data_IF_964657968685
#
_entry.id   IF_964657968685
#
_cell.length_a   1.000
_cell.length_b   1.000
_cell.length_c   1.000
_cell.angle_alpha   90.00
_cell.angle_beta   90.00
_cell.angle_gamma   90.00
#
_symmetry.space_group_name_H-M   'P 1'
#
loop_
_entity.id
_entity.type
_entity.pdbx_description
1 polymer ?
#
# COMPACT_ATOMS: atom_id res chain seq x y z
N UNK A 1 43.47 42.53 -1.45
CA UNK A 1 41.25 43.25 -1.51
C UNK A 1 40.66 42.06 -1.11
N UNK A 2 40.44 42.57 0.36
CA UNK A 2 39.74 41.32 1.00
C UNK A 2 37.98 41.78 1.00
N UNK A 3 37.33 41.20 0.67
CA UNK A 3 36.16 41.19 1.46
C UNK A 3 35.05 40.10 2.11
N UNK A 4 34.83 40.94 3.52
CA UNK A 4 34.28 39.82 4.96
C UNK A 4 32.84 40.50 4.26
N UNK A 5 31.86 38.73 4.31
CA UNK A 5 30.82 38.95 4.29
C UNK A 5 30.54 38.57 5.73
N UNK A 6 29.53 39.64 6.47
CA UNK A 6 28.75 39.15 7.53
C UNK A 6 27.69 39.02 7.46
N UNK A 7 27.51 37.25 7.46
CA UNK A 7 25.68 36.52 7.97
C UNK A 7 25.14 36.96 9.30
N UNK A 8 23.75 37.93 9.19
CA UNK A 8 22.89 37.81 10.47
C UNK A 8 21.96 36.81 10.40
N UNK A 9 22.46 36.20 11.85
CA UNK A 9 21.48 35.02 12.01
C UNK A 9 20.04 36.09 12.41
N UNK A 10 18.83 35.22 12.29
CA UNK A 10 17.70 35.62 12.72
C UNK A 10 17.05 34.24 13.61
N UNK A 11 16.92 34.71 14.68
CA UNK A 11 16.49 33.15 15.58
C UNK A 11 15.10 34.16 16.23
N UNK A 12 14.40 33.13 16.22
CA UNK A 12 12.80 33.12 16.79
C UNK A 12 12.66 32.00 17.52
N UNK A 13 12.72 32.95 19.20
CA UNK A 13 12.25 31.95 20.20
C UNK A 13 10.66 31.32 20.49
N UNK A 14 11.24 30.19 20.57
CA UNK A 14 9.61 29.11 20.71
C UNK A 14 8.89 29.81 22.33
N UNK A 15 9.39 30.62 22.70
CA UNK A 15 8.84 31.39 24.49
C UNK A 15 7.31 31.53 24.27
N UNK A 16 6.39 31.94 23.40
CA UNK A 16 5.14 32.74 23.38
C UNK A 16 4.14 32.20 22.81
N UNK A 17 4.31 31.27 22.32
CA UNK A 17 3.02 30.35 22.20
C UNK A 17 2.08 29.60 23.76
N UNK A 18 2.45 29.48 24.80
CA UNK A 18 2.17 29.35 25.58
C UNK A 18 1.32 29.62 27.03
N UNK A 19 0.74 30.89 26.65
CA UNK A 19 -0.52 32.11 27.48
C UNK A 19 -1.66 31.66 26.82
N UNK A 20 -2.05 31.08 25.83
CA UNK A 20 -3.62 31.20 25.17
C UNK A 20 -4.28 30.07 25.90
N UNK A 21 -4.45 29.05 26.72
CA UNK A 21 -4.69 28.10 26.69
C UNK A 21 -4.94 27.68 28.27
N UNK A 22 -5.09 29.10 29.51
CA UNK A 22 -6.21 29.24 30.34
C UNK A 22 -6.92 29.93 30.82
N UNK A 23 -8.17 29.06 30.55
CA UNK A 23 -9.22 29.72 30.84
C UNK A 23 -10.28 28.54 31.67
N UNK A 24 -10.76 28.59 33.00
CA UNK A 24 -11.45 27.95 33.50
C UNK A 24 -12.78 28.27 33.51
N UNK A 25 -14.35 27.23 33.01
CA UNK A 25 -15.47 27.67 33.08
C UNK A 25 -16.02 26.77 33.72
N UNK A 26 -16.83 27.14 35.17
CA UNK A 26 -17.50 26.11 36.47
C UNK A 26 -18.55 26.37 36.28
N UNK A 27 -19.39 25.43 36.19
CA UNK A 27 -20.98 25.15 36.53
C UNK A 27 -22.10 26.37 37.01
N UNK A 28 -22.90 25.50 36.60
CA UNK A 28 -24.54 26.02 37.08
C UNK A 28 -25.21 24.72 37.64
N UNK A 29 -25.19 24.33 38.71
CA UNK A 29 -26.38 23.51 38.68
C UNK A 29 -27.82 23.93 39.00
N UNK A 30 -28.50 23.34 38.40
CA UNK A 30 -30.21 23.70 39.12
C UNK A 30 -31.56 22.88 39.43
N UNK A 31 -31.04 21.68 40.73
CA UNK A 31 -32.24 20.86 40.85
C UNK A 31 -34.05 21.93 41.01
N UNK A 32 -34.53 21.02 40.19
CA UNK A 32 -35.68 21.18 40.81
C UNK A 32 -36.97 19.79 40.57
N UNK A 33 -37.89 19.98 41.39
CA UNK A 33 -37.95 18.36 42.11
C UNK A 33 -40.01 18.14 41.18
N UNK A 34 -39.66 16.69 40.90
CA UNK A 34 -41.01 15.80 41.09
C UNK A 34 -42.54 16.29 40.75
N UNK A 35 -43.07 15.95 39.92
CA UNK A 35 -44.57 15.00 39.82
C UNK A 35 -44.69 14.32 38.77
N UNK A 36 -45.15 12.74 39.51
CA UNK A 36 -45.57 11.70 38.86
C UNK A 36 -47.17 11.73 38.19
N UNK A 37 -47.51 11.69 37.32
CA UNK A 37 -48.51 11.36 36.74
C UNK A 37 -48.49 10.21 35.42
N UNK A 38 -49.10 8.73 35.87
CA UNK A 38 -49.04 7.66 35.21
C UNK A 38 -49.87 8.01 34.06
N UNK A 39 -49.36 8.05 32.59
CA UNK A 39 -49.87 7.95 31.32
C UNK A 39 -49.63 6.65 30.80
N UNK A 40 -50.74 5.74 30.43
CA UNK A 40 -50.68 4.75 29.78
C UNK A 40 -50.20 4.94 28.21
N UNK A 41 -48.61 4.52 28.10
CA UNK A 41 -47.95 4.50 26.87
C UNK A 41 -48.56 3.75 25.67
N UNK A 42 -49.30 4.25 24.90
CA UNK A 42 -49.69 3.01 23.50
C UNK A 42 -48.19 3.35 23.07
N UNK A 43 -47.62 2.67 22.74
CA UNK A 43 -46.01 2.26 22.10
C UNK A 43 -46.46 2.81 21.02
N UNK A 44 -46.06 4.02 20.91
CA UNK A 44 -45.75 4.94 19.57
C UNK A 44 -44.30 4.25 18.91
N UNK A 45 -44.86 2.95 17.83
CA UNK A 45 -43.38 2.57 17.39
C UNK A 45 -43.13 4.23 15.96
N UNK A 46 -41.92 4.74 16.86
CA UNK A 46 -41.36 5.69 16.25
C UNK A 46 -40.47 4.74 15.12
N UNK A 47 -40.84 4.68 14.19
CA UNK A 47 -40.51 3.91 12.85
C UNK A 47 -38.85 4.66 13.01
N UNK A 48 -38.43 3.04 13.12
CA UNK A 48 -36.62 3.66 12.83
C UNK A 48 -35.91 3.97 11.70
N UNK A 49 -35.61 5.31 12.06
CA UNK A 49 -35.23 5.80 10.87
C UNK A 49 -34.49 5.28 9.82
N UNK A 50 -35.03 4.82 8.59
CA UNK A 50 -34.14 3.97 7.43
C UNK A 50 -32.76 4.63 7.08
N UNK A 51 -32.55 3.80 7.94
CA UNK A 51 -30.24 4.05 7.54
C UNK A 51 -30.42 4.04 6.18
N UNK A 52 -30.16 5.52 5.20
CA UNK A 52 -30.22 5.42 4.13
C UNK A 52 -28.29 4.58 3.69
N UNK A 53 -29.03 3.67 3.22
CA UNK A 53 -27.64 2.54 2.45
C UNK A 53 -26.41 3.71 2.05
N UNK A 54 -25.59 3.63 2.45
CA UNK A 54 -24.67 4.66 1.70
C UNK A 54 -23.92 4.41 0.71
N UNK A 55 -24.12 5.09 -0.83
CA UNK A 55 -23.92 4.37 -1.99
C UNK A 55 -22.74 3.40 -1.44
N UNK A 56 -22.70 2.62 -2.50
CA UNK A 56 -21.58 1.69 -2.63
C UNK A 56 -20.35 2.62 -3.25
N UNK A 57 -18.81 2.26 -2.55
CA UNK A 57 -18.19 3.38 -2.66
C UNK A 57 -16.91 2.64 -3.88
N UNK A 58 -16.04 3.32 -4.37
CA UNK A 58 -14.80 2.72 -5.29
C UNK A 58 -13.59 3.18 -4.63
N UNK A 59 -12.39 2.34 -4.44
CA UNK A 59 -11.15 2.67 -4.01
C UNK A 59 -10.72 2.19 -5.20
N UNK A 60 -9.03 3.23 -5.70
CA UNK A 60 -8.10 2.70 -6.72
C UNK A 60 -7.19 2.84 -5.78
N UNK A 61 -6.60 1.70 -5.71
CA UNK A 61 -5.16 1.91 -5.18
C UNK A 61 -4.21 2.01 -6.08
N UNK A 62 -2.80 2.75 -5.65
CA UNK A 62 -1.62 2.15 -6.02
C UNK A 62 -0.94 1.67 -4.86
N UNK A 63 -0.07 0.43 -5.46
CA UNK A 63 1.12 -0.17 -4.43
C UNK A 63 2.53 -0.19 -4.97
N UNK A 64 3.35 0.74 -4.72
CA UNK A 64 5.00 0.81 -4.92
C UNK A 64 5.03 -0.82 -4.04
N UNK A 65 5.26 -2.25 -4.82
CA UNK A 65 5.74 -3.16 -3.98
C UNK A 65 7.20 -2.84 -4.18
N UNK A 66 7.80 -2.14 -3.39
CA UNK A 66 9.17 -2.61 -3.48
C UNK A 66 10.12 -3.11 -2.79
N UNK A 67 11.52 -2.79 -3.50
CA UNK A 67 12.30 -4.32 -2.35
C UNK A 67 12.93 -3.79 -1.19
N UNK A 68 12.69 -2.80 -0.66
CA UNK A 68 13.04 -2.82 1.05
C UNK A 68 12.04 -2.42 1.49
N UNK A 69 11.04 -0.95 0.82
CA UNK A 69 9.96 -0.92 1.56
C UNK A 69 8.49 -0.44 0.73
N UNK A 70 7.58 -1.33 0.79
CA UNK A 70 6.03 -0.75 0.39
C UNK A 70 5.40 0.21 0.84
N UNK A 71 4.81 0.71 -0.41
CA UNK A 71 4.10 1.84 0.05
C UNK A 71 2.44 1.74 -0.51
N UNK A 72 1.04 2.66 -0.19
CA UNK A 72 0.05 2.36 -0.96
C UNK A 72 -0.06 3.66 -0.70
N UNK A 73 -1.39 4.30 -1.52
CA UNK A 73 -1.99 5.46 -1.89
C UNK A 73 -3.21 5.28 -2.57
N UNK A 74 -4.35 5.56 -2.21
CA UNK A 74 -5.81 5.09 -2.43
C UNK A 74 -6.72 6.27 -2.98
N UNK A 75 -7.31 6.47 -3.98
CA UNK A 75 -7.92 7.39 -4.19
C UNK A 75 -9.39 6.35 -3.85
N UNK A 76 -10.55 7.58 -3.38
CA UNK A 76 -11.98 7.20 -3.34
C UNK A 76 -13.03 7.81 -3.24
N UNK A 77 -13.66 6.97 -4.59
CA UNK A 77 -15.15 7.86 -5.21
C UNK A 77 -15.76 8.21 -3.96
N UNK A 78 -15.92 10.06 -3.95
CA UNK A 78 -16.96 10.74 -3.24
C UNK A 78 -16.63 11.05 -1.96
N UNK A 79 -14.87 10.70 -1.40
CA UNK A 79 -14.29 10.53 -0.13
C UNK A 79 -12.94 11.92 -0.84
N UNK A 80 -12.47 11.14 -1.74
CA UNK A 80 -10.43 12.25 -1.57
C UNK A 80 -9.71 11.12 -1.92
N UNK A 81 -8.50 11.58 -1.54
CA UNK A 81 -7.43 10.76 -1.59
C UNK A 81 -6.71 10.31 -0.13
N UNK A 82 -5.84 9.00 -0.18
CA UNK A 82 -5.76 8.42 1.08
C UNK A 82 -4.50 8.28 1.17
N UNK A 83 -3.55 8.75 1.62
CA UNK A 83 -1.93 7.87 1.90
C UNK A 83 -2.33 6.34 2.78
N UNK A 84 -1.71 5.27 2.97
CA UNK A 84 -1.89 4.71 3.95
C UNK A 84 -0.91 4.49 4.58
N UNK A 85 -1.23 4.19 5.89
CA UNK A 85 -0.41 4.21 7.13
C UNK A 85 -0.34 2.93 7.52
N UNK A 86 0.94 1.84 7.52
CA UNK A 86 0.77 0.93 8.36
C UNK A 86 1.32 1.14 9.96
N UNK A 87 0.86 -0.46 10.58
CA UNK A 87 1.28 -0.64 11.78
C UNK A 87 2.78 -1.26 11.67
N UNK A 88 3.61 -1.06 11.78
CA UNK A 88 5.15 -1.37 11.63
C UNK A 88 6.19 -1.36 13.19
N UNK A 89 5.91 -2.03 13.40
CA UNK A 89 6.62 -2.46 15.15
C UNK A 89 5.91 -1.38 15.62
N UNK A 90 4.41 -1.50 15.94
CA UNK A 90 3.48 -0.49 17.00
C UNK A 90 3.89 0.98 16.76
N UNK A 91 4.65 1.03 15.75
CA UNK A 91 4.45 2.78 15.13
C UNK A 91 3.76 2.65 13.78
N UNK A 92 2.74 3.78 13.58
CA UNK A 92 2.58 4.06 12.15
C UNK A 92 3.21 4.77 11.43
N UNK A 93 3.47 4.25 10.25
CA UNK A 93 4.37 4.36 8.79
C UNK A 93 4.16 4.63 7.78
N UNK A 94 4.08 5.16 6.86
CA UNK A 94 3.58 5.18 5.64
C UNK A 94 4.94 4.40 4.84
N UNK A 95 5.85 3.30 4.93
CA UNK A 95 6.69 3.21 5.03
C UNK A 95 6.77 1.30 5.34
N UNK A 96 5.90 0.37 4.58
CA UNK A 96 5.79 -1.02 5.50
C UNK A 96 7.53 -2.12 5.05
N UNK A 97 8.17 -2.06 5.80
CA UNK A 97 9.19 -3.43 5.55
C UNK A 97 8.86 -4.21 4.78
N UNK A 98 9.50 -5.00 3.30
CA UNK A 98 8.93 -5.79 2.34
C UNK A 98 9.90 -6.83 2.93
N UNK A 99 9.47 -7.58 4.21
CA UNK A 99 10.17 -8.76 4.81
C UNK A 99 9.52 -9.15 5.46
N UNK A 100 9.57 -10.32 5.45
CA UNK A 100 8.51 -11.54 6.26
C UNK A 100 9.82 -12.49 7.16
N UNK A 101 8.73 -13.55 7.99
CA UNK A 101 9.46 -14.04 9.27
C UNK A 101 9.11 -15.35 8.72
N UNK A 102 9.75 -16.49 8.68
CA UNK A 102 9.84 -17.68 8.35
C UNK A 102 9.98 -18.79 9.80
N UNK A 103 8.66 -19.65 10.09
CA UNK A 103 9.00 -20.60 11.41
C UNK A 103 9.34 -21.97 10.37
N UNK A 104 10.14 -22.66 10.71
CA UNK A 104 11.05 -23.51 10.01
C UNK A 104 10.01 -24.95 10.99
N UNK A 105 9.71 -24.50 12.03
CA UNK A 105 8.98 -25.72 12.93
C UNK A 105 7.79 -26.40 12.62
N UNK A 106 6.81 -24.99 12.05
CA UNK A 106 5.49 -24.58 11.82
C UNK A 106 5.19 -24.78 10.38
N UNK A 107 6.15 -24.72 9.77
CA UNK A 107 6.41 -24.19 8.01
C UNK A 107 5.28 -23.27 7.56
N UNK A 108 5.42 -21.93 8.27
CA UNK A 108 4.48 -21.27 8.83
C UNK A 108 5.35 -19.78 8.20
N UNK A 109 4.97 -18.42 7.53
CA UNK A 109 5.07 -17.58 7.16
C UNK A 109 4.80 -16.42 7.68
N UNK A 110 5.11 -15.99 8.25
CA UNK A 110 4.86 -14.45 9.60
C UNK A 110 5.18 -13.20 8.84
N UNK A 111 3.94 -11.83 9.17
CA UNK A 111 3.85 -10.70 8.30
C UNK A 111 4.18 -9.82 9.86
N UNK A 112 4.19 -9.93 10.77
CA UNK A 112 4.64 -9.07 11.92
C UNK A 112 6.00 -9.57 12.20
N UNK A 113 6.86 -9.22 12.67
CA UNK A 113 8.47 -9.30 13.63
C UNK A 113 7.95 -10.09 14.67
N UNK A 114 9.11 -11.03 14.58
CA UNK A 114 9.57 -12.44 15.37
C UNK A 114 11.20 -12.33 15.34
N UNK A 115 11.57 -11.84 16.40
CA UNK A 115 13.04 -11.93 16.79
C UNK A 115 13.47 -13.14 16.61
N UNK A 116 13.04 -14.33 16.76
CA UNK A 116 13.03 -15.85 16.98
C UNK A 116 13.08 -16.70 15.44
N UNK A 117 12.59 -15.94 14.55
CA UNK A 117 12.42 -16.81 13.25
C UNK A 117 12.92 -15.86 12.53
N UNK A 118 13.05 -16.88 11.48
CA UNK A 118 14.57 -16.57 10.30
C UNK A 118 13.71 -15.17 9.48
N UNK A 119 14.38 -14.33 9.36
CA UNK A 119 14.06 -12.91 8.74
C UNK A 119 14.23 -13.82 7.02
N UNK A 120 13.00 -12.76 6.38
CA UNK A 120 13.27 -13.57 4.74
C UNK A 120 13.08 -11.54 4.35
N UNK A 121 14.05 -11.34 3.29
CA UNK A 121 13.94 -10.05 2.94
C UNK A 121 14.33 -10.30 1.60
N UNK A 122 13.78 -8.92 0.36
CA UNK A 122 14.38 -9.20 -0.72
C UNK A 122 14.12 -10.05 -1.76
N UNK A 123 12.62 -10.61 -1.28
CA UNK A 123 12.16 -12.11 -2.20
C UNK A 123 11.36 -11.05 -3.59
N UNK A 124 11.18 -10.10 -3.34
CA UNK A 124 10.98 -9.09 -5.20
C UNK A 124 11.65 -9.41 -6.20
N UNK A 125 12.94 -9.72 -6.06
CA UNK A 125 14.37 -9.99 -6.96
C UNK A 125 14.30 -11.94 -7.25
N UNK A 126 14.07 -12.42 -6.49
CA UNK A 126 13.52 -13.88 -6.43
C UNK A 126 12.38 -14.30 -7.65
N UNK A 127 11.54 -13.25 -7.67
CA UNK A 127 10.38 -13.66 -8.58
C UNK A 127 10.52 -14.36 -10.00
N UNK A 128 11.36 -13.65 -10.56
CA UNK A 128 11.95 -13.88 -12.06
C UNK A 128 13.44 -14.83 -12.05
N UNK A 129 14.25 -14.93 -10.72
CA UNK A 129 15.17 -15.46 -10.88
C UNK A 129 15.12 -16.11 -9.27
N UNK A 130 15.19 -17.53 -9.45
CA UNK A 130 15.59 -17.67 -7.66
C UNK A 130 16.84 -18.13 -7.32
N UNK A 131 17.72 -17.54 -7.93
CA UNK A 131 18.65 -17.36 -7.65
C UNK A 131 19.32 -16.44 -6.54
N UNK A 132 18.82 -15.25 -6.65
CA UNK A 132 18.27 -14.68 -5.17
C UNK A 132 17.84 -15.36 -4.31
N UNK A 133 18.61 -15.91 -3.26
CA UNK A 133 18.48 -17.04 -2.09
C UNK A 133 18.03 -16.24 -0.59
N UNK A 134 17.01 -15.56 -0.42
CA UNK A 134 16.58 -14.90 1.21
C UNK A 134 15.36 -16.28 1.44
N UNK A 135 14.77 -16.73 0.43
CA UNK A 135 14.05 -17.84 0.71
C UNK A 135 14.64 -19.42 0.65
N UNK A 136 15.68 -19.24 0.45
CA UNK A 136 16.72 -20.91 0.00
C UNK A 136 15.99 -21.83 1.46
N UNK A 137 16.14 -21.87 2.51
CA UNK A 137 15.58 -22.37 4.04
C UNK A 137 14.20 -22.92 3.44
N UNK A 138 13.61 -22.44 3.02
CA UNK A 138 12.00 -22.38 2.69
C UNK A 138 11.95 -23.54 1.71
N UNK A 139 12.71 -23.35 0.61
CA UNK A 139 13.08 -24.77 -0.42
C UNK A 139 13.76 -25.75 -0.17
N UNK A 140 14.90 -25.69 1.23
CA UNK A 140 15.31 -26.84 1.52
C UNK A 140 14.63 -27.49 2.30
N UNK A 141 13.51 -27.31 2.94
CA UNK A 141 12.25 -27.43 4.16
C UNK A 141 11.15 -27.70 3.08
N UNK A 142 10.88 -27.94 1.86
CA UNK A 142 9.66 -27.81 1.06
C UNK A 142 10.42 -27.98 -0.27
N UNK A 143 10.87 -29.04 -0.41
CA UNK A 143 11.41 -29.67 -1.99
C UNK A 143 10.71 -29.64 -3.18
N UNK A 144 9.29 -29.88 -3.01
CA UNK A 144 8.56 -29.23 -4.07
C UNK A 144 8.16 -28.00 -4.56
N UNK A 145 8.94 -27.03 -4.00
CA UNK A 145 8.13 -25.85 -4.64
C UNK A 145 9.65 -25.29 -5.38
N UNK A 146 9.08 -24.97 -6.57
CA UNK A 146 10.02 -24.63 -7.64
C UNK A 146 10.65 -23.43 -7.34
N UNK A 147 9.50 -22.20 -6.53
CA UNK A 147 10.15 -20.88 -6.71
C UNK A 147 9.21 -20.49 -5.24
N UNK A 148 10.13 -20.41 -4.00
CA UNK A 148 9.67 -19.89 -2.66
C UNK A 148 9.64 -18.48 -2.51
N UNK A 149 10.31 -18.01 -3.71
CA UNK A 149 10.19 -16.26 -3.39
C UNK A 149 8.89 -15.81 -4.00
N UNK A 150 8.30 -16.36 -4.67
CA UNK A 150 6.91 -16.04 -5.11
C UNK A 150 5.98 -16.53 -4.38
N UNK A 151 5.88 -17.69 -3.61
CA UNK A 151 5.00 -17.53 -2.72
C UNK A 151 5.76 -16.55 -1.52
N UNK A 152 6.49 -16.21 -1.10
CA UNK A 152 6.63 -14.92 -0.18
C UNK A 152 6.21 -13.35 -0.34
N UNK A 153 6.57 -13.51 -2.23
CA UNK A 153 5.38 -12.42 -2.74
C UNK A 153 4.25 -12.22 -2.51
N UNK A 154 3.31 -13.36 -3.09
CA UNK A 154 2.18 -13.43 -2.85
C UNK A 154 1.82 -13.38 -1.43
N UNK A 155 1.98 -13.99 -0.13
CA UNK A 155 1.79 -13.91 0.94
C UNK A 155 1.94 -12.51 1.39
N UNK A 156 3.03 -11.72 1.23
CA UNK A 156 3.36 -11.07 1.89
C UNK A 156 1.78 -9.91 1.22
N UNK A 157 2.02 -9.35 -0.47
CA UNK A 157 1.25 -8.99 -1.04
C UNK A 157 -0.46 -8.91 -0.34
N UNK A 158 -0.93 -10.57 -0.22
CA UNK A 158 -1.88 -10.70 0.42
C UNK A 158 -2.47 -9.85 2.16
N UNK A 159 -1.40 -9.98 2.56
CA UNK A 159 -1.18 -8.86 3.93
C UNK A 159 -1.36 -7.52 3.48
N UNK A 160 -0.84 -7.27 3.07
CA UNK A 160 -0.63 -5.80 2.39
C UNK A 160 -1.90 -5.18 1.52
N UNK A 161 -2.83 -6.26 0.83
CA UNK A 161 -4.04 -5.74 0.52
C UNK A 161 -5.32 -6.03 1.95
N UNK A 162 -4.60 -6.86 2.66
CA UNK A 162 -5.90 -7.05 3.90
C UNK A 162 -6.00 -5.53 4.87
N UNK A 163 -4.75 -5.37 4.99
CA UNK A 163 -4.28 -3.77 5.86
C UNK A 163 -4.88 -2.89 5.05
N UNK A 164 -4.55 -2.89 3.48
CA UNK A 164 -4.84 -1.87 2.93
C UNK A 164 -6.43 -1.36 2.94
N UNK A 165 -7.14 -2.83 2.55
CA UNK A 165 -8.69 -2.50 2.97
C UNK A 165 -9.34 -2.29 3.76
N UNK A 166 -8.78 -2.87 5.08
CA UNK A 166 -9.19 -3.03 6.41
C UNK A 166 -8.79 -0.66 6.71
N UNK A 167 -7.74 -0.39 6.44
CA UNK A 167 -7.30 0.94 6.25
C UNK A 167 -8.41 1.78 6.54
N UNK A 168 -8.51 1.51 4.39
CA UNK A 168 -10.06 2.19 3.93
C UNK A 168 -10.91 1.73 3.86
N UNK A 169 -11.91 1.05 4.93
CA UNK A 169 -12.81 0.56 5.70
C UNK A 169 -13.45 1.10 6.26
N UNK A 170 -12.10 1.57 7.30
CA UNK A 170 -11.86 2.07 8.53
C UNK A 170 -12.25 3.61 8.48
N UNK A 171 -11.65 4.04 7.46
CA UNK A 171 -11.70 5.53 7.05
C UNK A 171 -12.64 6.03 6.77
N UNK A 172 -13.31 4.98 5.50
CA UNK A 172 -14.54 5.94 5.08
C UNK A 172 -15.72 5.30 6.11
N UNK A 173 -15.91 4.40 7.50
CA UNK A 173 -16.93 4.34 7.98
C UNK A 173 -17.58 3.04 7.07
N UNK A 174 -17.26 2.06 6.31
CA UNK A 174 -18.13 1.26 5.76
C UNK A 174 -17.27 0.59 5.04
N UNK A 175 -17.54 -1.19 5.18
CA UNK A 175 -17.17 -2.30 4.44
C UNK A 175 -17.56 -2.27 3.46
N UNK A 176 -18.63 -1.22 2.80
CA UNK A 176 -19.57 -2.19 1.29
C UNK A 176 -18.42 -0.54 0.00
N UNK A 177 -17.04 -1.71 -0.30
CA UNK A 177 -16.28 -0.89 -0.89
C UNK A 177 -15.47 -1.61 -1.67
N UNK A 178 -15.94 -1.15 -3.05
CA UNK A 178 -14.99 -1.99 -4.08
C UNK A 178 -13.53 -1.55 -4.62
N UNK A 179 -12.31 -2.72 -4.27
CA UNK A 179 -11.19 -2.46 -4.91
C UNK A 179 -11.19 -2.79 -6.10
N UNK A 180 -9.81 -1.56 -6.57
CA UNK A 180 -9.13 -2.21 -7.95
C UNK A 180 -7.88 -1.30 -7.77
N UNK A 181 -6.74 -2.15 -7.76
CA UNK A 181 -5.33 -2.45 -7.59
C UNK A 181 -4.14 -2.37 -8.95
N UNK A 182 -3.32 -0.82 -8.71
CA UNK A 182 -2.70 -1.00 -9.64
C UNK A 182 -1.22 -0.89 -8.99
N UNK A 183 -0.19 -2.21 -9.23
CA UNK A 183 1.16 -2.49 -8.63
C UNK A 183 2.35 -2.26 -9.56
N UNK A 184 3.58 -1.19 -8.91
CA UNK A 184 4.39 -1.33 -9.45
C UNK A 184 5.08 -2.35 -10.28
N UNK A 185 5.79 -2.64 -11.14
CA UNK A 185 6.47 -3.39 -11.25
C UNK A 185 7.93 -2.67 -12.63
N UNK A 186 9.30 -3.56 -11.93
CA UNK A 186 10.13 -2.47 -12.64
C UNK A 186 9.93 -2.99 -14.07
N UNK A 187 10.67 -1.87 -14.56
CA UNK A 187 10.49 -0.86 -16.02
C UNK A 187 11.25 -2.36 -17.28
N UNK A 188 12.34 -3.24 -16.43
CA UNK A 188 13.28 -3.63 -17.18
C UNK A 188 12.23 -5.19 -17.09
N UNK A 189 11.58 -5.39 -16.43
CA UNK A 189 10.65 -6.55 -16.73
C UNK A 189 9.19 -6.10 -17.32
N UNK A 190 8.87 -4.85 -17.79
CA UNK A 190 7.45 -4.52 -17.82
C UNK A 190 7.48 -5.02 -19.71
N UNK A 191 8.70 -4.67 -20.32
CA UNK A 191 9.11 -5.09 -22.08
C UNK A 191 9.49 -6.46 -22.36
N UNK A 192 10.17 -6.87 -21.74
CA UNK A 192 11.36 -8.70 -21.63
C UNK A 192 10.07 -9.66 -21.55
N UNK A 193 9.47 -9.90 -22.72
CA UNK A 193 8.84 -11.04 -22.50
C UNK A 193 7.41 -10.91 -21.99
N UNK A 194 6.22 -11.80 -22.71
CA UNK A 194 4.89 -11.80 -21.35
C UNK A 194 5.35 -12.62 -20.32
N UNK A 195 6.57 -13.30 -20.09
CA UNK A 195 6.61 -14.02 -18.69
C UNK A 195 6.92 -12.98 -17.52
N UNK A 196 7.73 -12.17 -17.66
CA UNK A 196 8.35 -11.19 -16.56
C UNK A 196 7.07 -10.55 -15.96
N UNK A 197 6.44 -9.85 -16.80
CA UNK A 197 5.50 -9.26 -16.28
C UNK A 197 4.13 -9.84 -15.98
N UNK A 198 4.10 -11.07 -16.75
CA UNK A 198 3.41 -12.12 -16.37
C UNK A 198 3.38 -12.66 -14.80
N UNK A 199 4.74 -12.91 -14.23
CA UNK A 199 4.66 -13.23 -12.80
C UNK A 199 4.16 -11.92 -12.10
N UNK A 200 4.68 -10.91 -11.89
CA UNK A 200 3.96 -9.97 -11.21
C UNK A 200 2.69 -9.85 -11.36
N UNK A 201 2.02 -9.80 -12.69
CA UNK A 201 0.93 -9.75 -12.52
C UNK A 201 0.09 -11.17 -11.75
N UNK A 202 0.72 -12.48 -11.66
CA UNK A 202 0.48 -13.51 -11.19
C UNK A 202 0.16 -13.49 -9.68
N UNK A 203 1.45 -12.50 -9.39
CA UNK A 203 1.74 -12.41 -8.17
C UNK A 203 0.25 -11.19 -7.39
N UNK A 204 0.21 -9.98 -8.15
CA UNK A 204 -1.08 -9.37 -7.23
C UNK A 204 -1.93 -10.19 -7.50
N UNK A 205 -2.70 -10.86 -8.64
CA UNK A 205 -3.88 -11.60 -8.86
C UNK A 205 -4.02 -12.21 -7.77
N UNK A 206 -3.03 -13.04 -7.76
CA UNK A 206 -3.05 -14.06 -6.38
C UNK A 206 -3.21 -13.80 -5.16
N UNK A 207 -2.35 -13.24 -4.75
CA UNK A 207 -2.55 -12.04 -3.17
C UNK A 207 -3.59 -11.89 -3.35
N UNK A 208 -4.42 -11.15 -4.17
CA UNK A 208 -5.41 -10.24 -3.84
C UNK A 208 -6.86 -11.80 -3.49
N UNK A 209 -6.29 -12.68 -4.22
CA UNK A 209 -7.19 -13.80 -3.89
C UNK A 209 -7.27 -14.17 -2.58
N UNK A 210 -5.97 -14.34 -1.92
CA UNK A 210 -5.62 -15.32 -1.24
C UNK A 210 -5.89 -14.34 0.22
N UNK A 211 -5.99 -12.60 -0.05
CA UNK A 211 -6.40 -11.96 1.19
C UNK A 211 -7.86 -11.65 1.33
N UNK A 212 -8.76 -12.56 0.29
CA UNK A 212 -10.01 -12.67 0.49
C UNK A 212 -10.08 -13.89 1.45
N UNK A 213 -9.48 -14.91 1.21
CA UNK A 213 -9.49 -16.39 2.55
C UNK A 213 -9.71 -15.81 3.68
N UNK A 214 -10.16 -16.51 4.98
CA UNK A 214 -10.32 -16.45 6.25
C UNK A 214 -9.14 -16.79 6.37
N UNK A 215 -8.29 -16.58 7.69
CA UNK A 215 -7.10 -16.78 8.54
C UNK A 215 -6.11 -17.78 7.35
N UNK A 216 -6.02 -16.81 5.94
CA UNK A 216 -4.52 -17.00 5.13
C UNK A 216 -3.15 -17.17 5.85
N UNK A 217 -3.03 -15.88 6.86
CA UNK A 217 -2.07 -15.86 7.57
C UNK A 217 -1.66 -16.96 8.43
N UNK A 218 -2.42 -18.15 8.08
CA UNK A 218 -2.11 -19.65 9.45
C UNK A 218 -1.47 -20.33 8.77
N UNK A 219 -1.88 -20.43 7.19
CA UNK A 219 -1.43 -21.39 5.96
C UNK A 219 0.06 -22.00 5.96
N UNK A 220 0.05 -23.29 6.07
CA UNK A 220 1.60 -23.62 5.47
C UNK A 220 2.35 -22.98 4.10
N UNK A 221 3.59 -23.29 4.57
CA UNK A 221 3.84 -23.41 3.00
C UNK A 221 3.46 -24.34 1.49
N UNK A 222 3.25 -25.38 2.57
CA UNK A 222 2.83 -26.52 1.40
C UNK A 222 1.29 -25.95 0.51
N UNK A 223 0.23 -25.59 2.05
CA UNK A 223 -0.99 -24.94 1.78
C UNK A 223 -0.95 -23.47 1.42
N UNK A 224 -0.10 -22.97 1.08
CA UNK A 224 0.16 -22.16 0.17
C UNK A 224 0.68 -21.82 -1.57
N UNK A 225 1.59 -23.33 -1.61
CA UNK A 225 1.72 -23.61 -2.65
C UNK A 225 0.36 -24.34 -3.73
N UNK A 226 -0.04 -25.08 -2.78
CA UNK A 226 -1.09 -25.83 -3.35
C UNK A 226 -2.40 -24.94 -3.85
N UNK A 227 -2.79 -23.79 -3.06
CA UNK A 227 -3.38 -22.38 -3.39
C UNK A 227 -3.14 -22.09 -4.65
N UNK A 228 -1.65 -22.20 -4.66
CA UNK A 228 -1.55 -21.12 -6.06
C UNK A 228 -1.14 -21.79 -7.53
N UNK A 229 -1.48 -23.46 -6.99
CA UNK A 229 -1.43 -24.34 -8.10
C UNK A 229 -2.94 -24.43 -8.54
N UNK A 230 -4.38 -24.50 -7.44
CA UNK A 230 -5.44 -23.91 -7.79
C UNK A 230 -6.22 -23.09 -8.31
N UNK A 231 -5.05 -22.11 -7.89
CA UNK A 231 -5.40 -20.36 -8.52
C UNK A 231 -4.73 -19.82 -9.70
N UNK A 232 -4.01 -21.29 -10.23
CA UNK A 232 -3.30 -20.24 -11.62
C UNK A 232 -4.02 -19.57 -12.49
N UNK A 233 -4.85 -19.75 -12.64
CA UNK A 233 -5.71 -19.30 -13.96
C UNK A 233 -6.63 -17.94 -13.59
N UNK A 234 -6.73 -18.03 -12.43
CA UNK A 234 -7.36 -17.05 -11.88
C UNK A 234 -6.87 -15.18 -12.15
N UNK A 235 -7.94 -14.56 -12.56
CA UNK A 235 -7.73 -13.16 -13.32
C UNK A 235 -8.49 -12.56 -12.63
N UNK A 236 -8.20 -11.24 -12.32
CA UNK A 236 -9.17 -10.64 -11.93
C UNK A 236 -9.36 -8.59 -12.68
N UNK A 237 -10.37 -8.57 -13.47
CA UNK A 237 -9.95 -7.14 -14.40
C UNK A 237 -9.64 -5.52 -13.62
N UNK A 238 -10.05 -6.19 -11.95
CA UNK A 238 -9.60 -4.27 -11.40
C UNK A 238 -8.38 -4.49 -10.92
N UNK A 239 -7.67 -5.54 -11.25
CA UNK A 239 -6.04 -5.71 -10.72
C UNK A 239 -5.18 -5.56 -11.70
N UNK A 240 -4.27 -4.87 -11.78
CA UNK A 240 -3.23 -4.27 -12.74
C UNK A 240 -2.03 -4.02 -12.71
N UNK A 241 -0.56 -4.83 -12.95
CA UNK A 241 0.70 -4.18 -13.13
C UNK A 241 0.65 -2.86 -14.05
N UNK A 242 1.67 -1.56 -13.62
CA UNK A 242 1.72 -0.58 -14.56
C UNK A 242 3.23 -0.85 -14.45
N UNK A 243 4.41 0.05 -15.71
CA UNK A 243 5.93 0.20 -14.93
C UNK A 243 6.05 1.16 -13.58
N UNK A 244 6.78 1.27 -12.55
CA UNK A 244 7.59 1.50 -11.49
C UNK A 244 7.51 2.99 -12.27
N UNK A 245 8.44 3.36 -12.42
CA UNK A 245 8.75 4.19 -13.20
C UNK A 245 7.96 5.41 -14.06
N UNK A 246 6.95 4.74 -14.72
CA UNK A 246 5.91 5.50 -15.29
C UNK A 246 5.22 6.26 -14.86
N UNK A 247 4.74 5.24 -13.11
CA UNK A 247 4.15 5.48 -12.35
C UNK A 247 4.30 6.72 -11.20
N UNK A 248 5.42 6.73 -11.00
CA UNK A 248 6.46 8.18 -9.82
C UNK A 248 6.20 9.21 -11.39
N UNK A 249 6.67 8.94 -12.70
CA UNK A 249 6.87 10.27 -13.58
C UNK A 249 5.27 10.50 -14.12
N UNK A 250 3.92 9.97 -13.56
CA UNK A 250 2.94 10.20 -14.05
C UNK A 250 2.76 11.76 -14.32
N UNK A 251 2.58 12.18 -12.47
CA UNK A 251 2.55 13.67 -12.08
C UNK A 251 2.97 14.59 -12.73
N UNK A 252 4.60 14.22 -13.29
CA UNK A 252 5.28 15.15 -13.76
C UNK A 252 4.87 15.40 -14.97
N UNK A 253 4.76 14.11 -15.80
CA UNK A 253 4.33 14.00 -17.39
C UNK A 253 2.70 14.75 -17.65
N UNK A 254 2.22 14.41 -17.14
CA UNK A 254 0.95 15.49 -16.74
C UNK A 254 1.05 16.84 -16.80
N UNK A 255 1.57 17.14 -15.84
CA UNK A 255 1.95 18.57 -15.61
C UNK A 255 1.07 19.49 -16.86
N UNK A 256 0.93 20.51 -17.02
CA UNK A 256 1.12 21.87 -17.52
C UNK A 256 1.81 22.49 -18.27
N UNK A 257 2.72 22.40 -17.29
CA UNK A 257 4.00 22.91 -16.76
C UNK A 257 5.21 22.59 -17.61
N UNK A 258 4.89 21.45 -18.15
CA UNK A 258 6.11 20.78 -18.63
C UNK A 258 6.41 21.25 -20.43
N UNK A 259 7.31 21.18 -20.63
CA UNK A 259 7.65 21.62 -22.23
C UNK A 259 7.81 20.29 -22.60
N UNK A 260 8.41 21.06 -23.96
CA UNK A 260 8.95 19.49 -24.92
C UNK A 260 10.52 19.42 -24.07
N UNK A 261 11.13 17.99 -23.97
CA UNK A 261 12.29 17.83 -23.61
C UNK A 261 12.52 16.52 -23.45
N UNK A 262 13.71 16.27 -22.87
CA UNK A 262 14.24 14.64 -23.20
C UNK A 262 14.45 14.99 -21.40
N UNK A 263 14.07 13.75 -20.58
CA UNK A 263 13.65 13.88 -18.90
C UNK A 263 14.20 12.72 -18.72
N UNK A 264 15.30 12.94 -17.96
CA UNK A 264 15.61 11.50 -17.19
C UNK A 264 15.35 11.22 -15.42
N UNK A 265 14.57 9.86 -15.33
CA UNK A 265 14.05 9.60 -14.12
C UNK A 265 14.96 9.18 -13.22
N UNK A 266 15.55 9.26 -12.05
CA UNK A 266 16.08 8.26 -11.17
C UNK A 266 15.69 7.79 -10.17
N UNK A 267 15.03 6.83 -10.02
CA UNK A 267 15.06 6.08 -8.86
C UNK A 267 15.67 5.35 -7.74
N UNK A 268 16.05 5.78 -6.49
CA UNK A 268 17.36 5.59 -5.61
C UNK A 268 16.42 4.93 -4.58
N UNK A 269 16.60 3.47 -4.49
CA UNK A 269 15.55 2.87 -3.96
C UNK A 269 16.79 2.28 -2.53
N UNK A 270 16.04 1.57 -1.71
CA UNK A 270 17.20 1.06 -0.45
C UNK A 270 17.77 -0.44 -1.09
N UNK A 271 17.88 -0.92 -2.00
CA UNK A 271 18.64 -1.62 -2.85
C UNK A 271 18.66 -1.52 -4.65
N UNK A 272 18.06 -0.65 -5.01
CA UNK A 272 18.12 -0.47 -6.38
C UNK A 272 18.27 0.87 -7.18
N UNK A 273 18.89 1.06 -8.17
CA UNK A 273 19.12 2.04 -8.85
C UNK A 273 18.41 1.42 -9.93
N UNK A 274 16.91 2.50 -10.64
CA UNK A 274 16.47 2.30 -11.66
C UNK A 274 16.56 3.60 -11.91
N UNK A 275 16.82 3.74 -13.89
CA UNK A 275 17.03 4.94 -14.48
C UNK A 275 16.37 4.36 -15.90
N UNK A 276 15.19 5.95 -16.29
CA UNK A 276 14.28 5.72 -17.49
C UNK A 276 14.66 7.26 -18.12
N UNK A 277 14.48 7.37 -19.35
CA UNK A 277 14.92 8.48 -20.25
C UNK A 277 13.21 8.34 -20.88
N UNK A 278 12.26 9.71 -20.96
CA UNK A 278 11.34 10.47 -21.17
C UNK A 278 11.34 11.22 -22.13
N UNK A 279 10.64 11.26 -23.64
CA UNK A 279 10.81 12.03 -24.11
C UNK A 279 9.37 12.32 -25.06
N UNK A 280 9.11 14.17 -24.51
CA UNK A 280 7.41 14.76 -24.14
C UNK A 280 7.85 15.22 -26.21
N UNK A 281 6.87 16.16 -26.34
CA UNK A 281 6.42 16.33 -27.52
C UNK A 281 5.28 16.69 -27.52
N UNK A 282 5.15 17.89 -28.37
CA UNK A 282 4.02 18.39 -28.58
C UNK A 282 3.45 18.05 -30.20
N UNK A 283 2.49 17.73 -30.49
CA UNK A 283 2.25 17.25 -31.91
C UNK A 283 0.86 18.10 -31.79
N UNK A 284 0.79 18.86 -33.02
CA UNK A 284 -0.37 19.33 -33.24
C UNK A 284 -1.47 20.07 -31.53
N UNK A 285 -0.75 20.62 -31.11
CA UNK A 285 -1.02 21.09 -29.90
C UNK A 285 -1.60 20.27 -28.71
N UNK A 286 -0.94 18.57 -29.10
CA UNK A 286 -1.23 17.71 -28.18
C UNK A 286 0.09 16.87 -27.76
N UNK A 287 -0.25 16.83 -26.28
CA UNK A 287 1.01 16.49 -25.57
C UNK A 287 0.89 14.96 -25.47
N UNK A 288 2.49 14.61 -26.54
CA UNK A 288 3.21 13.08 -27.02
C UNK A 288 4.43 12.31 -26.14
N UNK A 289 4.14 11.22 -25.91
CA UNK A 289 4.84 10.93 -24.94
C UNK A 289 5.84 9.90 -25.28
N UNK A 290 6.99 9.37 -25.37
CA UNK A 290 7.78 8.23 -25.87
C UNK A 290 8.63 7.95 -24.56
N UNK A 291 8.63 6.98 -24.53
CA UNK A 291 9.70 6.26 -22.90
C UNK A 291 10.89 5.71 -23.93
N UNK A 292 12.15 5.97 -23.98
CA UNK A 292 13.69 5.44 -24.37
C UNK A 292 14.44 5.00 -23.09
N UNK A 293 14.07 3.86 -23.02
CA UNK A 293 14.23 3.01 -21.68
C UNK A 293 16.17 2.43 -22.17
N UNK A 294 17.08 2.84 -21.42
CA UNK A 294 17.99 2.08 -21.26
C UNK A 294 18.42 2.29 -19.55
N UNK A 295 18.38 0.64 -19.81
CA UNK A 295 18.52 0.05 -18.03
C UNK A 295 20.24 0.17 -18.22
#
# INVERSE_FOLDING_TARGET
>A
MSMKNKSKKVGHSFSELKELLKRPMQLQQSVESSIKKSERHHALRTAKPFVKRSEPKRAIVGVDFGTSFTKAFCKVAGWGDLLIKFDVDDIESYFLPTVLFYDKKKNLLKFKKDSSLEKIEYFKYGILDDSFGSAASIKENNKMIENANIICAIFFMACTIDLIKSSVQKECGTSEISFAFNMGCPIANFNKEAEAKGKYDQVLHLAYKLSEKPNFQMLTIDELNRFMKENDAYRNPSLQTVPELFAEALCFIESTSVGEGVFSILDVGGGTVDCATISIKFVEGEKKQGFILKV
#
